data_IF_253245356506
#
_entry.id   IF_253245356506
#
_cell.length_a   1.000
_cell.length_b   1.000
_cell.length_c   1.000
_cell.angle_alpha   90.00
_cell.angle_beta   90.00
_cell.angle_gamma   90.00
#
_symmetry.space_group_name_H-M   'P 1'
#
loop_
_entity.id
_entity.type
_entity.pdbx_description
1 polymer ?
#
# COMPACT_ATOMS: atom_id res chain seq x y z
N UNK A 1 8.13 -10.48 27.08
CA UNK A 1 7.51 -9.44 27.82
C UNK A 1 7.01 -8.57 26.89
N UNK A 2 6.23 -7.55 27.16
CA UNK A 2 5.69 -6.30 26.37
C UNK A 2 6.28 -5.23 27.15
N UNK A 3 6.92 -4.20 26.52
CA UNK A 3 7.37 -3.00 26.96
C UNK A 3 6.72 -2.41 27.64
N UNK A 4 7.26 -2.12 28.88
CA UNK A 4 6.29 -0.67 29.30
C UNK A 4 6.28 0.55 28.94
N UNK A 5 6.52 0.78 27.91
CA UNK A 5 6.33 2.07 27.19
C UNK A 5 5.42 1.62 26.17
N UNK A 6 4.48 0.60 25.96
CA UNK A 6 3.88 0.27 24.96
C UNK A 6 2.23 0.68 25.48
N UNK A 7 1.48 1.15 25.16
CA UNK A 7 -0.01 1.11 25.88
C UNK A 7 -1.19 0.54 24.70
N UNK A 8 -1.26 0.50 24.06
CA UNK A 8 -2.35 -0.22 22.94
C UNK A 8 -1.63 -0.91 21.65
N UNK A 9 -1.74 -2.10 21.85
CA UNK A 9 -1.34 -2.51 20.39
C UNK A 9 -2.64 -2.66 19.38
N UNK A 10 -2.80 -2.35 18.33
CA UNK A 10 -3.62 -2.87 17.11
C UNK A 10 -3.02 -3.33 16.14
N UNK A 11 -4.15 -4.17 15.62
CA UNK A 11 -3.66 -5.21 14.44
C UNK A 11 -5.06 -5.23 13.03
N UNK A 12 -4.83 -4.89 12.40
CA UNK A 12 -5.45 -4.75 11.21
C UNK A 12 -4.89 -5.04 10.06
N UNK A 13 -6.13 -5.35 9.13
CA UNK A 13 -5.57 -6.13 7.88
C UNK A 13 -6.11 -4.90 6.63
N UNK A 14 -5.76 -5.04 5.53
CA UNK A 14 -6.10 -3.98 4.65
C UNK A 14 -5.63 -4.46 3.17
N UNK A 15 -6.43 -4.47 2.18
CA UNK A 15 -5.92 -4.31 0.79
C UNK A 15 -5.97 -3.52 -0.14
N UNK A 16 -5.66 -3.01 -1.34
CA UNK A 16 -5.62 -2.31 -2.10
C UNK A 16 -4.80 -2.53 -3.58
N UNK A 17 -5.13 -1.61 -4.35
CA UNK A 17 -4.67 -1.84 -6.01
C UNK A 17 -3.53 -0.83 -5.54
N UNK A 18 -2.08 -1.21 -6.14
CA UNK A 18 -0.86 -0.55 -6.11
C UNK A 18 -0.98 -0.09 -7.87
N UNK A 19 -0.57 1.10 -7.93
CA UNK A 19 -0.38 1.36 -9.32
C UNK A 19 0.40 0.79 -10.34
N UNK A 20 -0.08 0.28 -12.10
CA UNK A 20 0.53 -0.36 -12.92
C UNK A 20 2.22 0.31 -12.91
N UNK A 21 2.88 -0.68 -13.40
CA UNK A 21 4.38 -0.64 -14.05
C UNK A 21 4.14 0.56 -14.71
N UNK A 22 5.14 1.36 -14.73
CA UNK A 22 5.14 2.47 -16.24
C UNK A 22 5.35 2.09 -17.49
N UNK A 23 6.30 1.06 -17.43
CA UNK A 23 6.76 0.65 -18.81
C UNK A 23 5.68 -0.31 -19.15
N UNK A 24 4.95 -1.25 -18.21
CA UNK A 24 3.66 -1.64 -18.99
C UNK A 24 2.35 -0.67 -19.68
N UNK A 25 2.39 0.73 -19.08
CA UNK A 25 1.51 1.36 -19.29
C UNK A 25 1.73 1.93 -20.65
N UNK A 26 2.97 2.27 -20.72
CA UNK A 26 3.35 3.32 -21.95
C UNK A 26 3.17 1.89 -23.27
N UNK A 27 3.66 0.32 -23.20
CA UNK A 27 3.79 -0.52 -23.95
C UNK A 27 2.29 -0.53 -24.30
N UNK A 28 1.29 -0.96 -23.53
CA UNK A 28 -0.11 -0.91 -23.71
C UNK A 28 -0.83 0.04 -24.85
N UNK A 29 -0.26 1.82 -24.43
CA UNK A 29 -0.47 2.93 -24.83
C UNK A 29 -0.08 3.01 -26.68
N UNK A 30 1.07 1.72 -26.66
CA UNK A 30 1.98 2.14 -27.88
C UNK A 30 2.86 3.32 -28.16
N UNK A 31 3.51 3.66 -26.71
CA UNK A 31 3.87 4.88 -26.93
C UNK A 31 5.53 4.20 -26.34
N UNK A 32 6.85 5.36 -26.39
CA UNK A 32 7.97 4.49 -26.16
C UNK A 32 8.29 5.41 -24.46
N UNK A 33 9.02 4.67 -24.12
CA UNK A 33 9.55 5.14 -22.14
C UNK A 33 9.84 6.62 -22.60
N UNK A 34 10.16 7.75 -23.98
CA UNK A 34 11.48 8.64 -23.64
C UNK A 34 10.23 9.41 -24.55
N UNK A 35 9.46 9.33 -24.85
CA UNK A 35 7.72 10.13 -25.45
C UNK A 35 7.67 10.74 -24.52
N UNK A 36 6.43 11.85 -24.38
CA UNK A 36 5.78 12.32 -23.44
C UNK A 36 4.77 11.23 -22.81
N UNK A 37 5.06 10.96 -21.48
CA UNK A 37 4.12 10.84 -20.33
C UNK A 37 2.62 10.84 -20.56
N UNK A 38 1.90 9.84 -20.43
CA UNK A 38 0.53 9.94 -20.83
C UNK A 38 -0.17 10.86 -19.97
N UNK A 39 -1.34 11.19 -19.86
CA UNK A 39 -1.97 11.65 -18.41
C UNK A 39 -1.82 11.14 -17.11
N UNK A 40 -1.46 11.88 -16.36
CA UNK A 40 -1.80 11.34 -14.97
C UNK A 40 -0.11 10.84 -14.60
N UNK A 41 0.53 10.51 -15.35
CA UNK A 41 2.26 10.15 -15.30
C UNK A 41 2.96 11.35 -15.62
N UNK A 42 4.19 11.28 -14.86
CA UNK A 42 5.07 12.86 -14.67
C UNK A 42 6.06 12.07 -15.66
N UNK A 43 6.80 12.90 -15.86
CA UNK A 43 8.44 12.70 -16.85
C UNK A 43 9.28 12.31 -15.52
N UNK A 44 9.98 10.79 -15.99
CA UNK A 44 10.58 10.24 -14.46
C UNK A 44 12.00 11.55 -14.68
N UNK A 45 12.30 11.55 -13.25
CA UNK A 45 13.28 12.60 -13.07
C UNK A 45 14.77 11.93 -13.62
N UNK A 46 15.14 12.66 -13.97
CA UNK A 46 16.73 12.06 -14.74
C UNK A 46 17.67 11.77 -13.30
N UNK A 47 17.81 12.20 -12.34
CA UNK A 47 18.60 11.61 -11.30
C UNK A 47 17.86 11.39 -10.44
N UNK A 48 17.73 10.36 -9.24
CA UNK A 48 18.03 9.61 -8.30
C UNK A 48 19.16 8.90 -7.75
N UNK A 49 19.55 8.94 -6.85
CA UNK A 49 20.66 7.94 -5.80
C UNK A 49 20.11 6.71 -6.47
N UNK A 50 19.11 6.22 -6.37
CA UNK A 50 18.76 4.42 -6.64
C UNK A 50 17.46 4.45 -7.70
N UNK A 51 18.05 3.37 -8.47
CA UNK A 51 16.85 3.04 -9.67
C UNK A 51 15.94 2.50 -8.85
N UNK A 52 14.76 3.18 -8.92
CA UNK A 52 13.20 2.60 -9.45
C UNK A 52 12.45 3.13 -7.76
N UNK A 53 12.99 4.72 -7.56
CA UNK A 53 12.42 5.73 -6.17
C UNK A 53 11.08 6.11 -6.88
N UNK A 54 11.50 6.62 -8.07
CA UNK A 54 10.61 7.83 -9.01
C UNK A 54 10.16 7.20 -10.05
N UNK A 55 9.09 6.42 -10.39
CA UNK A 55 8.85 6.11 -11.72
C UNK A 55 7.87 6.76 -12.63
N UNK A 56 7.97 7.80 -12.03
CA UNK A 56 6.53 8.67 -12.09
C UNK A 56 5.22 8.45 -12.20
N UNK A 57 5.35 7.53 -11.61
CA UNK A 57 3.80 7.03 -11.28
C UNK A 57 3.02 7.70 -10.13
N UNK A 58 3.95 8.26 -8.98
CA UNK A 58 3.39 9.54 -8.27
C UNK A 58 3.21 11.01 -9.40
N UNK A 59 2.37 11.43 -8.98
CA UNK A 59 1.84 12.72 -9.87
C UNK A 59 2.58 13.91 -9.01
N UNK A 60 3.79 14.17 -9.37
CA UNK A 60 4.75 14.97 -8.85
C UNK A 60 4.53 15.82 -7.40
N UNK A 61 3.67 15.29 -6.55
CA UNK A 61 3.87 15.56 -5.17
C UNK A 61 3.74 14.27 -4.04
N UNK A 62 4.00 13.36 -4.63
CA UNK A 62 4.53 12.39 -3.98
C UNK A 62 5.92 11.92 -3.55
N UNK A 63 6.10 12.99 -2.13
CA UNK A 63 6.74 12.66 -1.62
C UNK A 63 6.88 11.38 -0.74
N UNK A 64 8.10 10.53 -1.17
CA UNK A 64 7.90 9.20 -0.47
C UNK A 64 8.25 9.20 1.18
N UNK A 65 7.44 8.12 2.43
CA UNK A 65 7.47 8.30 3.30
C UNK A 65 8.77 7.19 3.44
N UNK A 66 10.03 7.90 3.56
CA UNK A 66 11.26 7.10 4.30
C UNK A 66 11.32 6.65 5.14
N UNK A 67 11.69 4.80 5.11
CA UNK A 67 12.49 4.11 5.98
C UNK A 67 13.70 4.13 5.45
N UNK A 68 14.71 4.55 6.23
CA UNK A 68 15.92 4.53 5.77
C UNK A 68 16.21 3.01 7.03
N UNK A 69 16.76 1.73 5.69
CA UNK A 69 17.64 0.82 6.04
C UNK A 69 17.46 -0.16 5.46
N UNK A 70 17.00 -0.22 4.41
CA UNK A 70 17.07 -1.35 2.87
C UNK A 70 17.49 -1.04 1.32
N UNK A 71 18.58 -1.54 1.36
CA UNK A 71 18.81 -1.22 0.23
C UNK A 71 18.03 -1.87 -0.84
N UNK A 72 17.55 -1.08 -1.73
CA UNK A 72 16.19 -1.14 -2.46
C UNK A 72 14.62 -0.72 -1.79
N UNK A 73 14.66 0.30 -1.13
CA UNK A 73 13.78 0.96 -0.50
C UNK A 73 12.39 0.33 -0.70
N UNK A 74 11.84 0.24 0.29
CA UNK A 74 10.58 -0.80 0.48
C UNK A 74 9.58 0.69 0.76
N UNK A 75 10.24 1.58 -0.06
CA UNK A 75 8.42 2.79 -0.04
C UNK A 75 7.34 1.85 -0.40
N UNK A 76 6.24 1.79 1.06
CA UNK A 76 5.58 1.06 0.68
C UNK A 76 4.81 2.18 -0.19
N UNK A 77 4.24 2.23 -1.69
CA UNK A 77 3.76 2.93 -1.97
C UNK A 77 2.06 3.41 -2.31
N UNK A 78 1.64 4.45 -1.82
CA UNK A 78 0.18 4.70 -1.22
C UNK A 78 -0.64 3.82 -1.73
N UNK A 79 -1.42 2.81 -1.57
CA UNK A 79 -2.56 2.36 -2.25
C UNK A 79 -3.35 3.32 -2.35
N UNK A 80 -3.77 4.20 -3.15
CA UNK A 80 -4.90 5.42 -3.33
C UNK A 80 -6.39 4.67 -3.65
N UNK A 81 -6.34 3.16 -4.15
CA UNK A 81 -7.14 2.46 -4.33
C UNK A 81 -7.31 1.34 -3.21
N UNK A 82 -8.04 1.52 -1.67
CA UNK A 82 -7.61 0.96 -0.84
C UNK A 82 -9.00 0.61 0.13
N UNK A 83 -8.92 -0.71 0.94
CA UNK A 83 -10.29 -0.68 2.12
C UNK A 83 -9.35 -1.80 3.17
N UNK A 84 -9.74 -1.20 4.77
CA UNK A 84 -9.62 -1.44 5.74
C UNK A 84 -10.60 -3.02 5.87
N UNK A 85 -10.01 -4.04 6.36
CA UNK A 85 -10.85 -5.24 7.12
C UNK A 85 -11.10 -4.69 8.50
N UNK A 86 -10.97 -5.59 9.43
CA UNK A 86 -11.19 -5.79 10.87
C UNK A 86 -10.14 -5.12 11.54
N UNK A 87 -10.34 -4.28 12.71
CA UNK A 87 -9.26 -4.02 13.23
C UNK A 87 -10.11 -4.26 14.98
N UNK A 88 -8.92 -4.98 15.37
CA UNK A 88 -8.93 -5.50 16.92
C UNK A 88 -7.22 -5.13 17.40
N UNK A 89 -7.67 -5.11 18.87
CA UNK A 89 -6.97 -4.73 19.81
C UNK A 89 -6.12 -6.21 20.27
N UNK A 90 -4.86 -6.30 20.00
CA UNK A 90 -3.80 -6.89 20.60
C UNK A 90 -4.06 -8.13 22.16
N UNK A 91 -4.64 -9.56 22.00
CA UNK A 91 -3.81 -10.08 22.90
C UNK A 91 -3.49 -11.46 22.23
N UNK A 92 -3.07 -12.19 23.79
CA UNK A 92 -2.32 -13.70 23.52
C UNK A 92 -2.97 -15.04 23.17
N UNK A 93 -4.58 -14.74 22.67
CA UNK A 93 -5.41 -15.53 22.49
C UNK A 93 -5.29 -15.48 20.66
N UNK A 94 -5.74 -16.49 20.09
CA UNK A 94 -6.02 -16.21 17.85
C UNK A 94 -6.82 -15.26 18.02
N UNK A 95 -6.60 -14.26 17.09
CA UNK A 95 -7.42 -13.16 16.59
C UNK A 95 -8.08 -13.52 15.67
N UNK A 96 -9.19 -13.00 15.21
CA UNK A 96 -10.08 -13.33 14.07
C UNK A 96 -10.17 -11.24 13.86
N UNK A 97 -10.05 -11.70 12.57
CA UNK A 97 -10.05 -9.77 11.75
C UNK A 97 -11.25 -10.31 10.58
N UNK A 98 -12.62 -9.11 11.00
CA UNK A 98 -13.00 -9.44 9.47
C UNK A 98 -12.30 -8.65 8.38
N UNK A 99 -13.25 -9.23 7.26
CA UNK A 99 -12.84 -9.33 6.06
C UNK A 99 -13.33 -7.72 5.42
N UNK A 100 -12.52 -7.05 4.61
CA UNK A 100 -13.04 -5.59 4.09
C UNK A 100 -14.36 -5.69 3.75
N UNK A 101 -15.29 -4.45 3.59
CA UNK A 101 -16.85 -4.27 3.27
C UNK A 101 -17.32 -4.80 1.62
N UNK A 102 -15.98 -4.58 0.93
CA UNK A 102 -16.24 -5.30 -0.49
C UNK A 102 -15.54 -6.68 -0.73
N UNK A 103 -16.16 -7.64 -1.52
CA UNK A 103 -15.37 -8.88 -2.21
C UNK A 103 -14.27 -8.07 -2.96
N UNK A 104 -12.98 -8.37 -2.41
CA UNK A 104 -12.06 -8.24 -3.31
C UNK A 104 -10.84 -9.35 -3.59
N UNK A 105 -10.05 -9.74 -4.86
CA UNK A 105 -9.40 -10.56 -5.20
C UNK A 105 -8.58 -10.60 -4.48
N UNK A 106 -7.98 -11.66 -4.22
CA UNK A 106 -6.91 -12.40 -3.75
C UNK A 106 -5.53 -11.57 -4.04
N UNK A 107 -4.92 -12.19 -4.05
CA UNK A 107 -3.07 -11.19 -4.29
C UNK A 107 -2.81 -11.39 -5.20
N UNK A 108 -2.34 -10.50 -6.22
CA UNK A 108 -2.00 -10.56 -7.73
C UNK A 108 -0.70 -9.53 -7.94
N UNK A 109 -0.01 -10.07 -8.57
CA UNK A 109 1.41 -9.76 -8.68
C UNK A 109 1.79 -9.85 -10.13
N UNK A 110 0.66 -8.86 -10.83
CA UNK A 110 1.18 -8.98 -12.60
C UNK A 110 1.76 -7.16 -13.00
N UNK A 111 1.87 -6.77 -13.90
CA UNK A 111 2.79 -6.01 -14.18
C UNK A 111 1.79 -4.77 -14.49
N UNK A 112 0.70 -4.73 -15.11
CA UNK A 112 -0.82 -4.37 -14.75
C UNK A 112 -1.60 -3.91 -13.55
N UNK A 113 -1.97 -5.02 -13.29
CA UNK A 113 -3.04 -5.15 -11.83
C UNK A 113 -1.93 -5.53 -10.96
N UNK A 114 -1.65 -4.93 -10.11
CA UNK A 114 -1.44 -5.92 -8.43
C UNK A 114 -1.98 -5.51 -7.27
N UNK A 115 -3.09 -6.77 -6.96
CA UNK A 115 -3.89 -6.28 -5.34
C UNK A 115 -3.11 -7.19 -4.28
N UNK A 116 -2.38 -6.14 -3.69
CA UNK A 116 -1.76 -5.96 -2.17
C UNK A 116 -2.80 -5.94 -1.24
N UNK A 117 -2.35 -7.40 -0.29
CA UNK A 117 -3.03 -7.46 0.77
C UNK A 117 -1.90 -7.36 1.96
N UNK A 118 -2.09 -6.71 3.00
CA UNK A 118 -1.12 -6.03 4.07
C UNK A 118 -1.37 -6.50 5.41
N UNK A 119 -1.01 -7.09 6.54
CA UNK A 119 -1.53 -6.91 7.74
C UNK A 119 -0.80 -5.79 8.58
N UNK A 120 -1.27 -5.23 9.39
CA UNK A 120 -1.13 -4.40 9.82
C UNK A 120 -0.89 -3.90 11.80
N UNK A 121 0.32 -3.84 12.16
CA UNK A 121 0.39 -3.82 13.77
C UNK A 121 0.80 -2.46 14.10
N UNK A 122 -0.10 -2.26 14.93
CA UNK A 122 0.28 -0.48 15.16
C UNK A 122 0.33 -0.49 16.63
N UNK A 123 1.19 0.15 17.19
CA UNK A 123 2.01 -0.34 18.39
C UNK A 123 1.85 1.30 19.01
N UNK A 124 1.03 1.35 19.76
CA UNK A 124 0.75 3.16 20.54
C UNK A 124 1.78 2.97 21.82
N UNK A 125 2.68 3.79 21.74
CA UNK A 125 3.74 4.10 22.85
C UNK A 125 2.91 5.59 23.91
N UNK A 126 4.00 5.26 24.94
CA UNK A 126 3.81 6.73 25.96
C UNK A 126 4.22 7.74 25.54
N UNK A 127 5.39 7.51 24.72
CA UNK A 127 6.29 8.63 24.23
C UNK A 127 6.78 7.94 22.48
N UNK A 128 6.91 8.76 22.04
CA UNK A 128 7.86 8.87 20.87
C UNK A 128 7.22 8.64 19.23
N UNK A 129 5.46 8.42 19.58
CA UNK A 129 4.86 8.37 18.47
C UNK A 129 4.31 7.04 18.52
N UNK A 130 3.39 6.60 17.62
CA UNK A 130 3.37 5.61 17.23
C UNK A 130 4.08 4.30 16.13
N UNK A 131 4.64 3.38 17.11
CA UNK A 131 5.24 1.92 15.94
C UNK A 131 4.17 1.62 14.71
N UNK A 132 4.58 1.30 13.72
CA UNK A 132 3.76 0.44 12.86
C UNK A 132 4.58 -0.32 11.89
N UNK A 133 4.32 -1.46 12.38
CA UNK A 133 4.88 -2.59 11.25
C UNK A 133 3.84 -3.28 10.45
N UNK A 134 4.34 -3.14 9.12
CA UNK A 134 3.66 -3.73 8.08
C UNK A 134 4.48 -5.24 7.31
N UNK A 135 3.14 -6.03 7.48
CA UNK A 135 3.28 -7.50 6.56
C UNK A 135 2.69 -7.54 5.76
N UNK A 136 3.21 -8.05 4.36
CA UNK A 136 2.48 -8.60 3.37
C UNK A 136 1.79 -9.74 3.59
N UNK A 137 0.41 -9.95 2.90
CA UNK A 137 -0.05 -11.40 2.82
C UNK A 137 -0.57 -11.55 1.46
N UNK A 138 -0.06 -13.32 1.36
CA UNK A 138 -0.93 -14.13 0.21
C UNK A 138 -1.67 -14.40 0.85
N UNK A 139 -2.93 -13.37 0.10
CA UNK A 139 -4.52 -14.30 0.07
C UNK A 139 -4.87 -14.89 -1.16
N UNK A 140 -5.56 -16.14 -1.32
CA UNK A 140 -6.00 -17.06 -1.63
C UNK A 140 -7.28 -16.42 -2.80
N UNK A 141 -7.85 -16.17 -4.06
CA UNK A 141 -8.79 -15.69 -4.63
C UNK A 141 -10.15 -16.34 -4.18
N UNK A 142 -11.30 -15.90 -4.24
CA UNK A 142 -12.54 -16.69 -3.86
C UNK A 142 -12.52 -17.22 -5.10
N UNK A 143 -13.57 -17.97 -4.94
CA UNK A 143 -13.86 -18.69 -6.15
C UNK A 143 -15.33 -19.06 -7.14
N UNK A 144 -15.49 -17.65 -6.87
CA UNK A 144 -16.53 -16.99 -7.83
C UNK A 144 -16.01 -15.29 -8.71
N UNK A 145 -16.36 -15.25 -9.28
CA UNK A 145 -16.07 -13.76 -9.98
C UNK A 145 -15.94 -12.67 -8.99
N UNK A 146 -15.51 -11.94 -8.73
CA UNK A 146 -15.41 -10.49 -7.54
C UNK A 146 -15.77 -9.49 -8.54
N UNK A 147 -16.70 -8.72 -8.01
CA UNK A 147 -17.08 -7.51 -8.72
C UNK A 147 -17.17 -6.59 -7.43
N UNK A 148 -15.87 -5.38 -7.74
CA UNK A 148 -15.90 -3.96 -7.49
C UNK A 148 -16.91 -2.83 -7.76
N UNK A 149 -18.14 -2.68 -7.44
CA UNK A 149 -18.97 -1.83 -7.92
C UNK A 149 -18.58 -0.47 -7.64
N UNK A 150 -17.84 -0.12 -6.58
CA UNK A 150 -17.49 1.39 -6.11
C UNK A 150 -15.53 0.70 -5.73
N UNK A 151 -15.27 1.16 -6.26
CA UNK A 151 -13.68 1.78 -6.01
C UNK A 151 -13.61 2.96 -4.90
N UNK A 152 -12.92 2.41 -3.41
CA UNK A 152 -12.80 3.04 -2.27
C UNK A 152 -11.41 4.24 -2.60
N UNK A 153 -11.36 5.23 -2.95
CA UNK A 153 -10.44 5.77 -3.22
C UNK A 153 -10.04 6.87 -2.38
N UNK A 154 -8.40 6.87 -1.32
CA UNK A 154 -8.13 7.19 -0.38
C UNK A 154 -7.09 8.33 -1.28
N UNK A 155 -6.83 9.53 -0.69
CA UNK A 155 -6.73 10.64 -1.24
C UNK A 155 -5.09 10.62 -1.26
N UNK A 156 -4.68 9.79 -0.28
CA UNK A 156 -3.11 9.45 0.34
C UNK A 156 -2.10 11.06 1.22
N UNK A 157 -3.26 11.49 1.86
CA UNK A 157 -2.99 13.03 2.51
C UNK A 157 -2.89 12.01 3.78
N UNK A 158 -1.82 12.16 4.66
CA UNK A 158 -1.50 11.07 5.77
C UNK A 158 -2.40 11.83 7.58
N UNK A 159 -2.62 13.11 6.94
CA UNK A 159 -3.59 13.46 7.64
C UNK A 159 -5.59 13.27 7.65
N UNK A 160 -5.63 12.59 6.72
CA UNK A 160 -6.74 12.01 6.47
C UNK A 160 -6.82 10.58 6.83
N UNK A 161 -5.70 9.97 7.39
CA UNK A 161 -5.75 8.70 7.60
C UNK A 161 -5.86 8.62 9.97
N UNK A 162 -6.29 9.56 10.04
CA UNK A 162 -6.87 9.52 11.58
C UNK A 162 -7.51 8.41 11.47
N UNK A 163 -6.55 7.37 12.34
CA UNK A 163 -6.99 6.34 13.00
C UNK A 163 -7.04 6.44 13.97
#
# INVERSE_FOLDING_TARGET
EKPDNWEKIEVMWRVGILPPAREEVFSRLGRSPEAQPPPGLTTPLPHHWEIGLDDGTGGGEESPMEHHEVKGGLFLRPMRVMEFGGRVTWNSAPLELEHPPNEWPGTVSSSLIRIHWELIIRIERKKGGSLMFVEPLAVAHPSRPTTLTRLPTNDGRTESDQL
#
